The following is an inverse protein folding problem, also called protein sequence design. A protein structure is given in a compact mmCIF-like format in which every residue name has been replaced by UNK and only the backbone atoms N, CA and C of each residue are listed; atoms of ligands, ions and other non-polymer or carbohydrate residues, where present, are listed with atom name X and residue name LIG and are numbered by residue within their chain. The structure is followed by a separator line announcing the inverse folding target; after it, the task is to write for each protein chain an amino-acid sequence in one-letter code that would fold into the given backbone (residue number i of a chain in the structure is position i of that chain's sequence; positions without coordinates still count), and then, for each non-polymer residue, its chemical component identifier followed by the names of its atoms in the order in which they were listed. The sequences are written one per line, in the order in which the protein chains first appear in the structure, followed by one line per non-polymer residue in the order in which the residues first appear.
data_IF_336769832778
#
_entry.id   IF_336769832778
#
_cell.length_a   1.000
_cell.length_b   1.000
_cell.length_c   1.000
_cell.angle_alpha   90.00
_cell.angle_beta   90.00
_cell.angle_gamma   90.00
#
_symmetry.space_group_name_H-M   'P 1'
#
loop_
_entity.id
_entity.type
_entity.pdbx_description
1 polymer ?
#
# COMPACT_ATOMS: atom_id res chain seq x y z
N UNK A 1 -6.73 -3.55 -0.24
CA UNK A 1 -5.20 -3.65 -0.92
C UNK A 1 -4.33 -4.40 0.23
N UNK A 2 -3.47 -5.59 -0.12
CA UNK A 2 -2.47 -5.57 1.14
C UNK A 2 -1.33 -6.49 -0.20
N UNK A 3 -0.66 -6.22 0.50
CA UNK A 3 0.77 -7.05 -0.30
C UNK A 3 1.22 -7.96 0.15
N UNK A 4 1.78 -9.08 -0.79
CA UNK A 4 2.28 -10.33 -0.68
C UNK A 4 3.93 -9.83 -1.39
N UNK A 5 4.59 -10.44 -0.11
CA UNK A 5 6.18 -10.80 -0.37
C UNK A 5 6.35 -12.09 -0.76
N UNK A 6 6.97 -12.66 -1.39
CA UNK A 6 7.88 -13.83 -1.92
C UNK A 6 9.35 -13.68 -2.07
N UNK A 7 9.77 -14.91 -1.81
CA UNK A 7 11.41 -15.19 -1.96
C UNK A 7 11.77 -15.00 -3.66
N UNK A 8 12.77 -14.37 -3.92
CA UNK A 8 13.46 -13.73 -5.30
C UNK A 8 14.51 -14.29 -5.70
N UNK A 9 14.64 -14.72 -6.90
CA UNK A 9 15.91 -15.63 -7.68
C UNK A 9 17.44 -15.55 -6.51
N UNK A 10 17.38 -14.03 -6.48
CA UNK A 10 18.64 -13.28 -5.98
C UNK A 10 18.78 -13.37 -4.17
N UNK A 11 17.56 -14.58 -3.72
CA UNK A 11 17.91 -14.23 -2.33
C UNK A 11 17.03 -12.84 -1.07
N UNK A 12 16.89 -12.40 -1.90
CA UNK A 12 15.71 -11.19 -1.52
C UNK A 12 14.48 -11.78 -1.68
N UNK A 13 13.12 -10.61 -1.88
CA UNK A 13 12.18 -10.68 -1.72
C UNK A 13 11.33 -9.90 -2.58
N UNK A 14 10.50 -10.57 -3.46
CA UNK A 14 9.69 -9.96 -4.64
C UNK A 14 8.30 -8.72 -3.73
N UNK A 15 7.79 -8.05 -3.51
CA UNK A 15 6.49 -7.72 -3.37
C UNK A 15 5.32 -7.11 -4.54
N UNK A 16 4.23 -7.46 -4.28
CA UNK A 16 3.00 -7.08 -5.32
C UNK A 16 2.11 -6.83 -4.26
N UNK A 17 1.35 -5.55 -4.80
CA UNK A 17 -0.30 -5.26 -4.38
C UNK A 17 -1.17 -6.43 -4.88
N UNK A 18 -1.82 -6.63 -3.82
CA UNK A 18 -3.44 -7.41 -4.25
C UNK A 18 -4.71 -7.73 -3.58
N UNK A 19 -5.46 -7.99 -3.87
CA UNK A 19 -7.05 -7.24 -3.72
C UNK A 19 -7.12 -8.48 -3.14
N UNK A 20 -7.27 -8.67 -1.53
CA UNK A 20 -7.29 -9.47 -0.40
C UNK A 20 -8.61 -10.18 -0.13
N UNK A 21 -9.85 -9.30 -1.04
CA UNK A 21 -11.09 -10.06 -1.18
C UNK A 21 -11.40 -11.59 -2.53
N UNK A 22 -10.50 -11.45 -3.08
CA UNK A 22 -10.30 -12.26 -3.69
C UNK A 22 -9.21 -12.82 -4.15
N UNK A 23 -8.20 -13.29 -2.92
CA UNK A 23 -6.92 -13.75 -3.05
C UNK A 23 -7.26 -15.50 -2.22
N UNK A 24 -6.77 -16.14 -2.82
CA UNK A 24 -7.77 -17.90 -2.23
C UNK A 24 -6.03 -17.92 -1.15
N UNK A 25 -7.04 -18.82 0.17
CA UNK A 25 -5.82 -18.51 1.19
C UNK A 25 -4.65 -19.16 0.95
N UNK A 26 -4.79 -20.47 0.69
CA UNK A 26 -3.99 -21.76 0.75
C UNK A 26 -2.43 -21.33 -0.55
N UNK A 27 -2.90 -20.37 -1.34
CA UNK A 27 -1.97 -19.68 -2.54
C UNK A 27 -0.94 -18.87 -1.36
N UNK A 28 -1.31 -18.67 -0.13
CA UNK A 28 -0.17 -18.08 0.62
C UNK A 28 0.80 -18.87 1.63
N UNK A 29 0.58 -20.23 0.92
CA UNK A 29 1.85 -20.92 1.81
C UNK A 29 3.50 -20.78 1.65
N UNK A 30 3.94 -20.17 2.45
CA UNK A 30 5.13 -19.72 1.81
C UNK A 30 5.14 -18.28 1.98
N UNK A 31 4.41 -17.80 1.95
CA UNK A 31 4.37 -15.83 1.26
C UNK A 31 4.55 -15.24 2.89
N UNK A 32 5.21 -13.99 2.59
CA UNK A 32 4.63 -12.98 3.59
C UNK A 32 3.32 -12.17 3.58
N UNK A 33 2.59 -12.37 4.16
CA UNK A 33 1.38 -11.26 3.81
C UNK A 33 1.63 -9.94 5.20
N UNK A 34 1.57 -8.61 4.19
CA UNK A 34 1.43 -7.72 4.83
C UNK A 34 0.05 -6.62 4.46
N UNK A 35 -0.39 -6.08 5.95
CA UNK A 35 -1.42 -5.33 6.09
C UNK A 35 -1.47 -4.03 6.41
N UNK A 36 -2.28 -3.20 6.42
CA UNK A 36 -1.77 -1.55 6.83
C UNK A 36 -1.40 -1.48 8.05
N UNK A 37 -1.54 -2.56 8.95
CA UNK A 37 -1.07 -2.82 10.31
C UNK A 37 0.77 -3.19 10.46
N UNK A 38 1.22 -3.47 9.44
CA UNK A 38 2.28 -3.68 9.49
C UNK A 38 3.21 -2.46 9.29
N UNK A 39 2.88 -1.66 8.78
CA UNK A 39 3.40 -0.16 9.15
C UNK A 39 3.56 0.40 10.28
N UNK A 40 3.04 0.22 11.28
CA UNK A 40 2.82 0.53 12.44
C UNK A 40 4.07 0.44 13.00
N UNK A 41 4.71 1.19 13.55
CA UNK A 41 6.49 1.71 14.32
C UNK A 41 6.41 1.60 15.68
N UNK A 42 7.32 0.65 16.66
CA UNK A 42 7.23 0.30 17.89
C UNK A 42 7.16 1.44 18.78
N UNK A 43 7.69 2.79 18.59
CA UNK A 43 7.27 4.07 19.23
C UNK A 43 5.96 4.97 18.72
N UNK A 44 5.27 4.23 17.82
CA UNK A 44 4.07 4.59 17.65
C UNK A 44 4.01 5.82 16.63
N UNK A 45 5.17 6.21 15.87
CA UNK A 45 4.92 6.85 15.00
C UNK A 45 4.35 6.30 13.60
N UNK A 46 4.14 7.46 12.40
CA UNK A 46 3.50 6.63 11.54
C UNK A 46 4.42 6.63 10.31
N UNK A 47 4.33 5.60 9.48
CA UNK A 47 5.59 5.66 8.05
C UNK A 47 5.02 6.80 7.58
N UNK A 48 6.10 6.89 6.53
CA UNK A 48 5.82 8.40 5.65
C UNK A 48 5.05 8.25 4.86
N UNK A 49 4.41 7.18 4.18
CA UNK A 49 3.40 6.82 3.39
C UNK A 49 1.53 7.57 4.50
N UNK A 50 1.87 6.92 5.75
CA UNK A 50 0.85 7.07 6.57
C UNK A 50 0.56 8.52 7.04
N UNK A 51 1.61 9.22 6.98
CA UNK A 51 2.21 10.69 7.62
C UNK A 51 1.30 11.45 6.54
N UNK A 52 2.16 11.31 5.41
CA UNK A 52 2.07 11.95 4.05
C UNK A 52 0.33 12.56 3.67
N UNK A 53 -0.11 11.10 4.38
CA UNK A 53 -1.95 11.22 3.66
C UNK A 53 -2.75 12.06 4.75
N UNK A 54 -2.06 12.04 5.97
CA UNK A 54 -2.50 12.95 7.45
C UNK A 54 -2.34 14.20 6.44
N UNK A 55 -0.74 14.71 6.34
CA UNK A 55 -0.59 16.20 6.21
C UNK A 55 -1.19 16.94 4.94
N UNK A 56 -1.44 15.84 3.83
CA UNK A 56 -1.75 16.49 2.49
C UNK A 56 -3.35 16.35 2.48
N UNK A 57 -4.13 16.16 3.79
CA UNK A 57 -5.04 15.85 3.62
C UNK A 57 -6.11 14.90 2.91
N UNK A 58 -5.49 13.63 2.93
CA UNK A 58 -5.43 12.62 1.73
C UNK A 58 -6.65 11.30 2.51
N UNK A 59 -7.25 11.47 3.61
CA UNK A 59 -8.35 10.97 4.18
C UNK A 59 -9.28 11.80 5.04
N UNK A 60 -10.46 11.34 4.27
CA UNK A 60 -11.93 12.16 5.03
C UNK A 60 -12.83 11.32 5.63
N UNK A 61 -13.18 9.90 4.99
CA UNK A 61 -14.61 9.30 5.67
C UNK A 61 -13.26 7.89 6.49
N UNK A 62 -12.18 7.85 6.15
CA UNK A 62 -10.86 6.77 6.64
C UNK A 62 -11.17 5.63 5.59
N UNK A 63 -12.43 5.33 5.08
CA UNK A 63 -13.03 3.89 4.62
C UNK A 63 -11.99 3.28 3.85
N UNK A 64 -11.43 3.85 2.66
CA UNK A 64 -10.06 3.54 1.40
C UNK A 64 -9.33 3.64 2.05
N UNK A 65 -9.13 4.43 2.62
CA UNK A 65 -7.37 4.74 3.26
C UNK A 65 -6.72 3.85 3.48
N UNK A 66 -6.62 2.46 4.39
CA UNK A 66 -5.83 1.46 4.06
C UNK A 66 -6.03 0.94 3.03
N UNK A 67 -6.53 1.14 1.86
CA UNK A 67 -6.01 0.76 0.20
C UNK A 67 -5.35 1.36 -0.21
N UNK A 68 -4.88 3.23 -0.47
CA UNK A 68 -4.44 3.83 -0.67
C UNK A 68 -3.19 3.35 -0.23
N UNK A 69 -2.70 3.29 1.16
CA UNK A 69 -1.40 3.69 2.08
C UNK A 69 -0.71 2.08 1.68
N UNK A 70 -1.49 0.82 1.62
CA UNK A 70 -0.97 -0.49 0.98
C UNK A 70 -0.08 -0.22 -0.15
N UNK A 71 -1.45 0.54 -1.81
CA UNK A 71 -1.01 0.75 -2.87
C UNK A 71 0.76 1.67 -2.67
N UNK A 72 0.40 2.59 -2.39
CA UNK A 72 1.96 3.52 -2.16
C UNK A 72 3.09 3.03 -1.47
N UNK A 73 2.65 2.56 -0.48
CA UNK A 73 4.12 1.67 0.39
C UNK A 73 4.45 0.51 -0.68
N UNK A 74 3.47 -0.17 -1.61
CA UNK A 74 4.31 -1.33 -2.26
C UNK A 74 5.37 -0.52 -3.19
N UNK A 75 4.34 0.99 -3.88
CA UNK A 75 5.29 1.48 -4.50
C UNK A 75 6.35 2.38 -4.12
N UNK A 76 6.60 2.76 -2.81
CA UNK A 76 7.33 3.09 -2.43
C UNK A 76 8.78 2.00 -2.03
N UNK A 77 8.39 0.63 -1.54
CA UNK A 77 9.55 -0.27 -1.78
C UNK A 77 10.20 -0.40 -3.01
N UNK A 78 9.23 -0.20 -4.29
CA UNK A 78 10.28 -0.09 -5.52
C UNK A 78 10.89 0.86 -5.87
N UNK A 79 10.64 2.25 -4.86
CA UNK A 79 11.60 3.37 -5.39
C UNK A 79 10.79 4.34 -6.51
N UNK A 80 9.46 3.93 -6.70
CA UNK A 80 8.52 4.57 -7.82
C UNK A 80 8.10 5.70 -7.09
N UNK A 81 8.57 6.58 -6.34
CA UNK A 81 7.87 7.55 -6.03
C UNK A 81 8.16 9.03 -6.65
N UNK A 82 9.09 9.15 -7.76
CA UNK A 82 9.52 10.04 -8.40
C UNK A 82 8.23 10.00 -10.04
N UNK A 83 8.35 9.16 -10.23
CA UNK A 83 7.42 9.08 -11.15
C UNK A 83 6.12 9.13 -10.87
N UNK A 84 5.08 10.25 -11.03
CA UNK A 84 3.85 10.93 -11.01
C UNK A 84 3.15 9.88 -11.79
N UNK A 85 3.50 9.11 -13.03
CA UNK A 85 2.52 8.32 -14.43
C UNK A 85 2.59 7.07 -13.11
N UNK A 86 3.44 6.73 -12.74
CA UNK A 86 3.95 5.05 -12.09
C UNK A 86 2.84 5.22 -10.63
N UNK A 87 2.71 6.54 -9.61
CA UNK A 87 1.90 6.79 -8.79
C UNK A 87 0.48 6.68 -9.54
N UNK A 88 -0.21 7.15 -10.52
CA UNK A 88 -1.59 7.24 -10.98
C UNK A 88 -1.77 5.97 -11.06
N UNK A 89 -0.52 5.05 -11.76
CA UNK A 89 -0.76 3.44 -12.12
C UNK A 89 -1.49 2.34 -10.93
N UNK A 90 -0.51 2.85 -9.86
CA UNK A 90 -0.11 1.84 -8.30
C UNK A 90 -1.72 2.61 -7.91
N UNK A 91 -2.42 3.53 -8.03
CA UNK A 91 -3.52 4.41 -7.84
C UNK A 91 -5.25 3.92 -8.23
N UNK A 92 -4.52 3.71 -9.45
CA UNK A 92 -5.91 3.06 -10.62
C UNK A 92 -6.63 2.41 -9.89
N UNK A 93 -6.91 0.75 -9.50
CA UNK A 93 -7.57 0.59 -8.68
C UNK A 93 -8.00 0.93 -7.23
N UNK A 94 -7.83 2.07 -6.82
CA UNK A 94 -8.31 2.65 -5.57
C UNK A 94 -9.73 3.20 -5.53
N UNK A 95 -10.82 3.48 -4.73
CA UNK A 95 -11.80 4.39 -5.65
C UNK A 95 -11.97 4.89 -3.86
N UNK A 96 -12.46 6.62 -3.80
CA UNK A 96 -12.56 7.62 -3.44
C UNK A 96 -13.67 8.16 -3.33
N UNK A 97 -14.64 8.02 -2.65
CA UNK A 97 -15.85 8.96 -2.54
C UNK A 97 -15.67 10.14 -1.89
N UNK A 98 -14.72 10.68 -1.17
CA UNK A 98 -15.10 11.49 -0.50
C UNK A 98 -13.65 12.97 -0.63
N UNK A 99 -12.27 12.42 -1.37
CA UNK A 99 -11.86 13.52 -1.09
C UNK A 99 -11.46 14.14 -2.29
N UNK A 100 -12.04 13.42 -3.45
CA UNK A 100 -11.91 13.85 -5.18
C UNK A 100 -10.52 13.54 -5.52
N UNK A 101 -9.76 12.40 -5.29
CA UNK A 101 -8.24 11.98 -5.14
C UNK A 101 -7.56 13.52 -5.26
N UNK A 102 -7.88 14.59 -5.37
CA UNK A 102 -6.19 16.21 -5.09
C UNK A 102 -5.51 15.85 -4.13
N UNK A 103 -6.25 15.46 -3.14
CA UNK A 103 -4.87 15.51 -1.72
C UNK A 103 -4.57 14.29 -1.69
N UNK A 104 -4.79 13.03 -2.30
CA UNK A 104 -3.99 12.10 -2.56
C UNK A 104 -2.86 12.03 -3.01
#
# INVERSE_FOLDING_TARGET
TVIIGEPNSDGGMAYRTVNACIQFVPTLDGKQLLTVEHLKSKDGNLHPVQQAMVETHGSQCGFCTPGFVMSLYQMWLDGGEEDRGAINDALAGNLCRCTGYGPI
#
